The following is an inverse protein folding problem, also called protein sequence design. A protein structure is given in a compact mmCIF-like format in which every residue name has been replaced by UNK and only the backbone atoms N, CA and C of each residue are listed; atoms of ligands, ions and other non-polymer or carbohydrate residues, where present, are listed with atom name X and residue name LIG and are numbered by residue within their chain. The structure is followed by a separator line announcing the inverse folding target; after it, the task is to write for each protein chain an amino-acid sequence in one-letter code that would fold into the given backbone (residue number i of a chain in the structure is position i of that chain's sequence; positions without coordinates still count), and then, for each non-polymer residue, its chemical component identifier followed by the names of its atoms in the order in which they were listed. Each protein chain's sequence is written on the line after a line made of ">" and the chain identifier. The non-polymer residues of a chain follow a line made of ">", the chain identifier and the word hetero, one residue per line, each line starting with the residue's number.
data_IF_762327530310
#
_entry.id   IF_762327530310
#
_cell.length_a   1.000
_cell.length_b   1.000
_cell.length_c   1.000
_cell.angle_alpha   90.00
_cell.angle_beta   90.00
_cell.angle_gamma   90.00
#
_symmetry.space_group_name_H-M   'P 1'
#
loop_
_entity.id
_entity.type
_entity.pdbx_description
1 polymer ?
#
# COMPACT_ATOMS: atom_id res chain seq x y z
N UNK A 1 5.32 14.64 15.83
CA UNK A 1 4.58 14.24 14.69
C UNK A 1 4.48 13.37 14.33
N UNK A 2 3.03 12.80 14.56
CA UNK A 2 3.04 11.10 14.36
C UNK A 2 2.34 11.39 12.82
N UNK A 3 2.41 10.29 12.09
CA UNK A 3 1.82 9.92 10.94
C UNK A 3 0.81 9.76 10.89
N UNK A 4 -0.36 10.30 10.42
CA UNK A 4 -1.83 9.44 10.44
C UNK A 4 -2.36 8.65 8.97
N UNK A 5 -3.24 8.19 9.45
CA UNK A 5 -3.40 6.92 8.23
C UNK A 5 -3.68 7.82 6.92
N UNK A 6 -4.79 9.01 6.88
CA UNK A 6 -4.62 10.09 5.79
C UNK A 6 -3.37 9.85 5.13
N UNK A 7 -2.01 10.59 5.74
CA UNK A 7 -1.21 10.91 5.27
C UNK A 7 -0.59 9.65 4.48
N UNK A 8 -0.47 8.39 4.97
CA UNK A 8 -0.46 6.90 4.88
C UNK A 8 -1.27 6.32 3.32
N UNK A 9 -2.70 6.89 3.70
CA UNK A 9 -3.20 6.38 2.24
C UNK A 9 -2.71 7.48 1.27
N UNK A 10 -3.04 8.98 1.23
CA UNK A 10 -2.66 9.78 0.19
C UNK A 10 -1.41 9.31 -0.27
N UNK A 11 -0.05 8.99 0.21
CA UNK A 11 1.03 8.07 -0.56
C UNK A 11 0.77 7.29 -1.05
N UNK A 12 0.14 6.31 -0.75
CA UNK A 12 -0.10 4.72 -1.36
C UNK A 12 -1.21 4.67 -2.81
N UNK A 13 -1.60 6.48 -2.84
CA UNK A 13 -2.26 6.96 -4.38
C UNK A 13 -1.11 6.81 -5.31
N UNK A 14 0.19 7.40 -4.88
CA UNK A 14 1.03 7.31 -5.64
C UNK A 14 1.16 5.67 -5.93
N UNK A 15 1.58 4.65 -5.44
CA UNK A 15 1.62 3.01 -6.04
C UNK A 15 0.31 2.87 -6.67
N UNK A 16 0.68 2.41 -8.53
CA UNK A 16 0.33 2.47 -9.20
C UNK A 16 0.42 0.72 -9.89
N UNK A 17 -0.86 -0.25 -9.52
CA UNK A 17 -1.04 -1.50 -10.08
C UNK A 17 -0.57 -1.49 -12.12
N UNK A 18 0.67 -2.25 -12.00
CA UNK A 18 1.30 -2.32 -13.50
C UNK A 18 0.30 -2.96 -14.73
N UNK A 19 -0.25 -3.69 -14.27
CA UNK A 19 -1.61 -4.05 -15.33
C UNK A 19 -3.00 -3.31 -15.42
N UNK A 20 -3.26 -2.87 -14.65
CA UNK A 20 -4.54 -2.07 -14.67
C UNK A 20 -3.93 -0.30 -14.57
N UNK A 21 -2.92 0.13 -14.21
CA UNK A 21 -2.39 1.69 -14.61
C UNK A 21 -3.65 2.89 -13.61
N UNK A 22 -4.01 1.22 -12.28
CA UNK A 22 -4.82 2.50 -11.77
C UNK A 22 -4.16 2.09 -10.17
N UNK A 23 -4.65 3.27 -9.12
CA UNK A 23 -3.85 3.36 -7.67
C UNK A 23 -4.35 2.02 -6.54
N UNK A 24 -3.42 1.46 -5.83
CA UNK A 24 -3.81 0.64 -5.38
C UNK A 24 -5.13 0.91 -4.04
N UNK A 25 -5.11 1.93 -3.82
CA UNK A 25 -6.41 3.28 -3.00
C UNK A 25 -7.81 3.36 -3.66
N UNK A 26 -7.62 3.56 -4.70
CA UNK A 26 -8.84 3.55 -5.74
C UNK A 26 -9.41 2.31 -6.28
N UNK A 27 -8.05 1.29 -6.49
CA UNK A 27 -8.80 -0.44 -6.73
C UNK A 27 -9.48 -0.82 -5.33
N UNK A 28 -9.46 -0.17 -4.15
CA UNK A 28 -9.82 -1.06 -2.69
C UNK A 28 -8.90 -2.40 -2.43
N UNK A 29 -7.96 -2.55 -2.88
CA UNK A 29 -6.92 -3.33 -2.46
C UNK A 29 -6.46 -3.35 -1.14
N UNK A 30 -6.31 -2.02 -0.50
CA UNK A 30 -5.66 -1.67 0.81
C UNK A 30 -7.40 -2.64 1.99
N UNK A 31 -6.98 -3.09 2.37
CA UNK A 31 -8.18 -3.23 3.20
C UNK A 31 -8.41 -2.89 4.96
N UNK A 32 -6.75 -2.66 5.40
CA UNK A 32 -6.78 -2.44 6.79
C UNK A 32 -4.96 -1.27 7.02
N UNK A 33 -5.67 0.01 7.58
CA UNK A 33 -3.91 0.53 7.79
C UNK A 33 -3.92 1.13 9.29
N UNK A 34 -3.08 0.59 9.79
CA UNK A 34 -2.41 0.87 10.96
C UNK A 34 -1.62 1.62 11.17
N UNK A 35 -1.64 2.47 12.02
CA UNK A 35 -0.44 3.35 12.23
C UNK A 35 -0.12 3.36 13.79
N UNK A 36 1.10 3.11 14.07
CA UNK A 36 1.48 2.77 15.88
C UNK A 36 1.62 4.24 16.24
N UNK A 37 2.13 4.68 17.74
CA UNK A 37 2.76 5.62 18.42
C UNK A 37 4.46 5.93 17.84
N UNK A 38 4.70 4.45 17.44
CA UNK A 38 6.36 4.66 16.91
C UNK A 38 6.86 4.64 15.92
N UNK A 39 5.64 5.75 15.28
CA UNK A 39 5.11 5.87 13.57
C UNK A 39 5.72 4.52 12.56
N UNK A 40 5.59 3.22 12.87
CA UNK A 40 5.09 2.05 12.10
C UNK A 40 3.56 2.21 11.25
N UNK A 41 3.50 1.40 9.99
CA UNK A 41 2.80 1.47 9.44
C UNK A 41 2.49 0.01 9.25
N UNK A 42 1.41 -0.30 9.52
CA UNK A 42 1.53 -1.76 9.38
C UNK A 42 -0.31 -1.52 8.53
N UNK A 43 -0.06 -2.54 6.76
CA UNK A 43 -1.20 -1.97 5.83
C UNK A 43 -1.26 -4.09 5.63
N UNK A 44 -2.91 -3.74 5.44
CA UNK A 44 -3.08 -5.44 5.08
C UNK A 44 -4.03 -5.18 3.47
N UNK A 45 -3.03 -6.07 2.72
CA UNK A 45 -3.33 -5.69 1.01
C UNK A 45 -3.61 -6.52 0.63
N UNK A 46 -4.14 -6.55 -0.44
CA UNK A 46 -4.17 -8.02 -1.88
C UNK A 46 -3.72 -7.39 -2.83
N UNK A 47 -2.71 -8.24 -3.62
CA UNK A 47 -2.09 -7.80 -4.60
C UNK A 47 -3.02 -8.25 -5.74
N UNK A 48 -3.10 -7.96 -6.95
CA UNK A 48 -4.01 -8.31 -7.98
C UNK A 48 -3.06 -9.16 -8.96
N UNK A 49 -1.54 -9.13 -8.52
CA UNK A 49 -0.71 -10.59 -9.17
C UNK A 49 -1.02 -11.58 -8.69
N UNK A 50 -1.34 -12.61 -8.66
CA UNK A 50 -1.58 -14.01 -8.42
C UNK A 50 -0.06 -14.60 -9.06
N UNK A 51 1.47 -13.86 -8.94
CA UNK A 51 2.82 -14.32 -9.77
C UNK A 51 3.94 -13.16 -8.83
N UNK A 52 4.37 -14.07 -8.24
CA UNK A 52 5.50 -13.42 -7.80
C UNK A 52 6.77 -13.85 -8.86
N UNK A 53 7.40 -12.67 -9.59
CA UNK A 53 8.56 -12.94 -9.13
C UNK A 53 9.04 -11.37 -8.82
N UNK A 54 8.60 -10.56 -8.32
CA UNK A 54 9.10 -9.49 -7.35
C UNK A 54 9.58 -8.80 -5.81
N UNK A 55 9.92 -10.83 -5.75
CA UNK A 55 10.85 -11.06 -4.27
C UNK A 55 12.38 -10.50 -4.18
N UNK A 56 13.03 -9.90 -5.79
CA UNK A 56 14.36 -9.44 -6.17
C UNK A 56 14.24 -8.35 -5.94
N UNK A 57 12.93 -6.86 -5.80
CA UNK A 57 13.15 -5.80 -6.15
C UNK A 57 12.50 -4.96 -4.77
N UNK A 58 12.87 -5.29 -3.68
CA UNK A 58 12.71 -4.66 -2.53
C UNK A 58 13.65 -5.07 -1.44
N UNK A 59 14.55 -4.46 -1.88
CA UNK A 59 16.00 -4.48 -0.52
C UNK A 59 16.00 -2.96 -0.28
#
# INVERSE_FOLDING_TARGET
>A
MTTSVDDVTEAMKDVVDPELGINVVDLGLIYDIMVDESNIAVLNMTLTSAACPLQDVIE
#
